data_IF_744944009545
#
_entry.id   IF_744944009545
#
_cell.length_a   1.000
_cell.length_b   1.000
_cell.length_c   1.000
_cell.angle_alpha   90.00
_cell.angle_beta   90.00
_cell.angle_gamma   90.00
#
_symmetry.space_group_name_H-M   'P 1'
#
loop_
_entity.id
_entity.type
_entity.pdbx_description
1 polymer ?
#
# COMPACT_ATOMS: atom_id res chain seq x y z
N UNK A 1 -20.05 0.70 16.67
CA UNK A 1 -18.99 0.20 15.93
C UNK A 1 -18.18 0.49 15.13
N UNK A 2 -16.60 0.11 15.48
CA UNK A 2 -15.43 0.39 14.39
C UNK A 2 -15.40 0.85 13.48
N UNK A 3 -14.85 1.45 12.33
CA UNK A 3 -15.00 1.56 10.91
C UNK A 3 -14.75 0.18 10.12
N UNK A 4 -14.10 -0.88 10.76
CA UNK A 4 -13.68 -1.96 9.93
C UNK A 4 -14.04 -3.23 10.72
N UNK A 5 -15.15 -3.00 11.69
CA UNK A 5 -15.51 -4.40 12.20
C UNK A 5 -16.26 -5.36 11.26
N UNK A 6 -17.35 -4.47 10.90
CA UNK A 6 -18.34 -4.98 9.66
C UNK A 6 -17.69 -6.09 8.54
N UNK A 7 -16.33 -5.33 8.10
CA UNK A 7 -15.44 -5.85 7.24
C UNK A 7 -14.47 -7.25 7.70
N UNK A 8 -14.07 -7.07 9.02
CA UNK A 8 -13.72 -8.10 9.23
C UNK A 8 -14.66 -9.21 9.84
N UNK A 9 -15.33 -8.72 10.19
CA UNK A 9 -16.55 -10.02 10.64
C UNK A 9 -16.55 -10.77 9.05
N UNK A 10 -16.90 -10.15 8.25
CA UNK A 10 -17.42 -10.84 6.31
C UNK A 10 -16.19 -11.47 6.22
N UNK A 11 -15.17 -10.69 6.48
CA UNK A 11 -13.27 -11.97 6.10
C UNK A 11 -13.45 -12.84 7.37
N UNK A 12 -13.81 -13.17 8.18
CA UNK A 12 -13.58 -14.26 9.23
C UNK A 12 -14.98 -15.15 8.72
N UNK A 13 -16.23 -14.65 8.84
CA UNK A 13 -16.89 -15.77 8.30
C UNK A 13 -16.97 -16.20 6.92
N UNK A 14 -16.13 -15.66 6.01
CA UNK A 14 -16.14 -16.02 4.65
C UNK A 14 -15.18 -17.07 4.51
N UNK A 15 -14.29 -16.65 5.07
CA UNK A 15 -12.89 -17.91 5.21
C UNK A 15 -12.69 -18.54 6.17
N UNK A 16 -13.58 -18.49 6.97
CA UNK A 16 -13.74 -19.15 8.35
C UNK A 16 -11.70 -19.48 8.78
N UNK A 17 -12.06 -18.31 9.74
CA UNK A 17 -10.18 -17.60 10.18
C UNK A 17 -10.74 -16.87 10.95
N UNK A 18 -10.07 -16.94 12.17
CA UNK A 18 -9.10 -15.53 13.48
C UNK A 18 -9.05 -14.58 12.93
N UNK A 19 -9.64 -13.31 12.72
CA UNK A 19 -9.08 -12.00 11.90
C UNK A 19 -8.67 -11.09 13.21
N UNK A 20 -7.56 -10.84 13.26
CA UNK A 20 -6.70 -9.85 13.99
C UNK A 20 -6.64 -8.48 13.55
N UNK A 21 -7.50 -7.39 14.10
CA UNK A 21 -7.43 -6.42 13.59
C UNK A 21 -7.24 -5.28 14.34
N UNK A 22 -5.47 -4.72 14.07
CA UNK A 22 -4.50 -4.21 14.74
C UNK A 22 -4.78 -2.43 14.57
N UNK A 23 -5.30 -2.18 15.99
CA UNK A 23 -5.13 -0.82 16.42
C UNK A 23 -4.22 0.10 16.59
N UNK A 24 -3.31 0.28 15.37
CA UNK A 24 -2.01 0.97 15.57
C UNK A 24 -2.21 2.35 15.63
N UNK A 25 -1.42 2.82 16.14
CA UNK A 25 -1.53 4.60 16.46
C UNK A 25 -1.83 5.52 15.32
N UNK A 26 -2.30 6.30 15.04
CA UNK A 26 -2.97 7.23 14.14
C UNK A 26 -2.25 8.51 13.94
N UNK A 27 -2.14 8.99 13.10
CA UNK A 27 -1.77 10.76 13.25
C UNK A 27 -2.77 11.54 14.08
N UNK A 28 -2.65 12.73 14.60
CA UNK A 28 -1.00 13.23 14.97
C UNK A 28 -0.47 12.55 15.82
N UNK A 29 -0.92 11.85 16.56
CA UNK A 29 -0.43 11.42 17.75
C UNK A 29 0.86 10.71 17.55
N UNK A 30 1.41 9.78 16.43
CA UNK A 30 2.24 9.13 16.47
C UNK A 30 2.75 9.47 14.90
N UNK A 31 3.81 9.11 14.13
CA UNK A 31 3.93 9.60 13.08
C UNK A 31 5.10 7.89 12.66
N UNK A 32 5.42 7.89 11.22
CA UNK A 32 6.18 7.04 10.72
C UNK A 32 7.87 7.03 11.59
N UNK A 33 8.48 5.55 12.03
CA UNK A 33 7.53 4.48 11.59
C UNK A 33 6.81 3.91 12.91
N UNK A 34 6.43 4.68 13.45
CA UNK A 34 5.83 4.05 14.85
C UNK A 34 4.36 3.35 14.49
N UNK A 35 3.64 3.94 13.20
CA UNK A 35 2.24 2.60 13.13
C UNK A 35 2.73 1.44 12.55
N UNK A 36 4.02 1.19 11.71
CA UNK A 36 4.80 0.19 10.91
C UNK A 36 5.52 -0.54 12.44
N UNK A 37 6.00 -0.23 13.65
CA UNK A 37 6.03 -0.67 14.54
C UNK A 37 5.44 -1.33 15.27
N UNK A 38 3.98 -0.98 15.74
CA UNK A 38 2.76 -1.11 16.27
C UNK A 38 1.88 -2.54 15.26
N UNK A 39 2.05 -2.49 14.10
CA UNK A 39 2.06 -3.31 13.11
C UNK A 39 3.01 -4.32 13.13
N UNK A 40 3.77 -4.71 12.90
CA UNK A 40 5.09 -5.31 13.15
C UNK A 40 4.87 -6.16 14.83
N UNK A 41 4.59 -5.43 15.72
CA UNK A 41 4.93 -6.14 16.96
C UNK A 41 3.76 -6.49 17.14
N UNK A 42 2.51 -6.19 16.55
CA UNK A 42 1.35 -7.16 16.87
C UNK A 42 1.28 -8.47 15.88
N UNK A 43 2.06 -8.39 15.07
CA UNK A 43 2.14 -9.42 14.00
C UNK A 43 3.27 -10.63 14.27
N UNK A 44 3.99 -10.10 15.09
CA UNK A 44 5.50 -10.77 15.54
C UNK A 44 4.71 -11.78 17.02
N UNK A 45 4.01 -10.94 17.51
CA UNK A 45 3.31 -11.42 19.01
C UNK A 45 2.42 -12.97 18.46
N UNK A 46 1.48 -12.09 17.58
CA UNK A 46 0.26 -12.99 17.09
C UNK A 46 0.87 -14.22 16.25
N UNK A 47 1.76 -14.25 15.87
CA UNK A 47 2.90 -15.44 15.17
C UNK A 47 3.87 -16.38 16.89
N UNK A 48 3.46 -15.81 17.32
CA UNK A 48 4.20 -16.49 18.52
C UNK A 48 3.08 -18.37 18.69
N UNK A 49 3.94 -19.12 18.92
CA UNK A 49 3.42 -20.78 19.16
C UNK A 49 2.29 -20.89 19.98
N UNK A 50 2.50 -19.96 21.06
CA UNK A 50 1.52 -20.41 21.96
C UNK A 50 0.16 -19.51 22.16
N UNK A 51 0.16 -18.28 21.48
CA UNK A 51 -0.54 -17.61 20.78
C UNK A 51 -1.57 -18.26 19.58
N UNK A 52 -0.98 -18.65 18.17
CA UNK A 52 -1.36 -19.22 17.69
C UNK A 52 -2.30 -20.75 18.16
N UNK A 53 -1.66 -20.95 19.41
CA UNK A 53 -2.39 -22.79 19.84
C UNK A 53 -3.57 -21.86 20.38
N UNK A 54 -3.11 -21.06 21.30
CA UNK A 54 -4.68 -20.27 21.90
C UNK A 54 -5.79 -20.37 21.18
N UNK A 55 -5.32 -19.92 19.77
CA UNK A 55 -6.28 -19.63 18.54
C UNK A 55 -6.75 -20.93 17.85
N UNK A 56 -6.31 -22.03 18.23
CA UNK A 56 -6.05 -22.49 16.57
C UNK A 56 -6.10 -22.25 15.38
N UNK A 57 -5.21 -21.51 15.46
CA UNK A 57 -4.99 -20.93 14.08
C UNK A 57 -3.48 -21.75 13.35
N UNK A 58 -3.89 -22.27 12.08
CA UNK A 58 -2.59 -22.86 11.73
C UNK A 58 -1.83 -22.48 11.36
N UNK A 59 -0.25 -22.46 11.58
CA UNK A 59 0.87 -21.10 11.18
C UNK A 59 1.00 -21.37 10.22
N UNK A 60 0.47 -22.54 9.21
CA UNK A 60 0.79 -22.50 7.39
C UNK A 60 -0.25 -21.99 6.83
N UNK A 61 -0.99 -21.59 7.44
CA UNK A 61 -2.44 -20.38 6.68
C UNK A 61 -2.18 -18.77 6.87
N UNK A 62 -1.65 -18.43 7.17
CA UNK A 62 -1.86 -17.11 7.60
C UNK A 62 -1.75 -15.88 6.08
N UNK A 63 -2.83 -14.82 6.79
CA UNK A 63 -2.44 -14.22 5.57
C UNK A 63 -1.76 -12.51 6.16
N UNK A 64 -1.40 -11.09 5.45
CA UNK A 64 -1.52 -10.21 6.00
C UNK A 64 -2.54 -9.20 5.10
N UNK A 65 -3.47 -8.58 5.83
CA UNK A 65 -4.02 -7.50 4.54
C UNK A 65 -4.37 -6.62 5.14
N UNK A 66 -4.49 -5.50 4.31
CA UNK A 66 -4.84 -4.00 4.54
C UNK A 66 -5.20 -3.18 3.28
N UNK A 67 -6.08 -2.06 3.48
CA UNK A 67 -6.37 -1.49 2.50
C UNK A 67 -5.96 -0.11 2.68
N UNK A 68 -5.50 0.90 1.74
CA UNK A 68 -5.25 2.13 1.44
C UNK A 68 -3.75 2.23 1.94
N UNK A 69 -3.50 3.32 3.07
CA UNK A 69 -2.58 3.23 4.47
C UNK A 69 -2.58 2.05 5.21
N UNK A 70 -3.36 1.08 5.36
CA UNK A 70 -3.26 -0.28 5.49
C UNK A 70 -3.06 -0.83 4.85
N UNK A 71 -2.65 -1.03 3.46
CA UNK A 71 -2.32 -1.98 2.45
C UNK A 71 -0.99 -1.40 2.53
N UNK A 72 -0.13 0.16 2.77
CA UNK A 72 0.72 0.04 2.82
C UNK A 72 1.54 -0.59 3.60
N UNK A 73 1.17 -0.62 5.11
CA UNK A 73 1.60 -1.27 6.09
C UNK A 73 1.33 -2.94 6.16
N UNK A 74 0.61 -3.41 5.70
CA UNK A 74 0.89 -5.28 5.21
C UNK A 74 1.74 -5.22 4.31
N UNK A 75 2.15 -4.58 3.40
CA UNK A 75 3.18 -4.88 2.73
C UNK A 75 4.50 -4.08 3.02
N UNK A 76 4.98 -3.48 4.19
CA UNK A 76 6.30 -2.97 4.81
C UNK A 76 6.39 -4.13 5.78
N UNK A 77 5.07 -4.38 6.68
CA UNK A 77 5.60 -5.78 7.64
C UNK A 77 6.02 -6.77 7.03
N UNK A 78 5.04 -7.35 5.74
CA UNK A 78 6.09 -8.47 5.07
C UNK A 78 7.48 -7.84 4.67
N UNK A 79 7.86 -7.09 4.02
CA UNK A 79 9.17 -6.40 3.93
C UNK A 79 10.02 -6.80 5.11
N UNK A 80 9.61 -6.45 6.50
CA UNK A 80 10.19 -6.36 7.39
C UNK A 80 10.28 -7.94 7.85
N UNK A 81 9.66 -8.26 8.51
CA UNK A 81 9.15 -9.70 8.62
C UNK A 81 10.65 -10.82 7.75
N UNK A 82 10.84 -10.42 6.52
CA UNK A 82 11.64 -11.08 5.60
C UNK A 82 12.56 -10.92 5.10
N UNK A 83 12.95 -9.07 6.25
CA UNK A 83 14.43 -8.79 6.47
C UNK A 83 14.48 -9.47 7.59
N UNK A 84 14.43 -9.33 8.79
CA UNK A 84 14.63 -9.75 10.04
C UNK A 84 15.08 -11.75 9.98
N UNK A 85 15.61 -12.00 9.32
CA UNK A 85 15.83 -12.97 8.83
C UNK A 85 14.76 -14.20 9.84
N UNK A 86 13.95 -13.74 10.04
CA UNK A 86 12.44 -14.85 10.24
C UNK A 86 11.93 -15.12 9.28
N UNK A 87 12.68 -15.83 8.42
CA UNK A 87 12.25 -16.77 7.34
C UNK A 87 10.85 -17.54 7.53
N UNK A 88 9.35 -16.58 7.84
CA UNK A 88 8.50 -17.45 7.15
C UNK A 88 8.31 -18.60 8.00
N UNK A 89 7.73 -18.26 9.20
CA UNK A 89 6.63 -19.02 9.92
C UNK A 89 5.61 -18.02 8.62
N UNK A 90 4.75 -19.30 7.71
CA UNK A 90 4.43 -18.76 6.17
C UNK A 90 3.26 -17.73 6.36
N UNK A 91 3.94 -16.69 6.25
CA UNK A 91 2.66 -15.61 5.59
C UNK A 91 2.56 -16.37 4.16
N UNK A 92 1.13 -17.16 4.17
CA UNK A 92 0.94 -17.40 2.90
C UNK A 92 1.02 -16.64 2.05
N UNK A 93 0.01 -15.76 2.12
CA UNK A 93 -1.04 -14.34 1.33
C UNK A 93 -0.54 -13.29 2.09
N UNK A 94 0.03 -12.29 1.01
CA UNK A 94 -0.69 -10.89 1.44
C UNK A 94 -1.59 -10.33 0.51
N UNK A 95 -2.56 -9.82 0.82
CA UNK A 95 -3.91 -8.54 0.19
C UNK A 95 -3.62 -7.43 0.45
N UNK A 96 -3.51 -6.61 -0.95
CA UNK A 96 -2.91 -5.05 -0.46
C UNK A 96 -4.62 -4.68 -1.76
N UNK A 97 -5.36 -3.73 -0.84
CA UNK A 97 -6.73 -3.42 -1.21
C UNK A 97 -6.35 -2.01 -1.55
N UNK A 98 -6.05 -1.27 -2.77
CA UNK A 98 -6.27 -0.05 -3.45
C UNK A 98 -5.03 0.61 -2.91
N UNK A 99 -3.81 0.05 -2.80
CA UNK A 99 -2.43 0.19 -1.52
C UNK A 99 -1.81 1.81 -1.88
N UNK A 100 -1.56 2.37 -0.88
CA UNK A 100 -0.69 3.48 -0.46
C UNK A 100 0.83 3.30 -1.03
N UNK A 101 1.51 3.11 -1.74
CA UNK A 101 2.48 2.36 -1.71
C UNK A 101 4.17 3.43 -1.78
N UNK A 102 4.03 4.52 -2.30
CA UNK A 102 4.68 5.13 -2.94
C UNK A 102 5.31 6.79 -2.75
N UNK A 103 5.78 7.61 -2.18
CA UNK A 103 5.82 8.96 -1.95
C UNK A 103 6.85 9.85 -2.41
N UNK A 104 7.65 9.29 -4.06
CA UNK A 104 8.24 9.69 -5.12
C UNK A 104 7.80 10.30 -6.01
N UNK A 105 6.49 10.29 -6.75
CA UNK A 105 6.43 10.55 -7.92
C UNK A 105 4.96 10.61 -7.49
N UNK A 106 4.31 12.03 -7.43
CA UNK A 106 2.66 12.13 -7.43
C UNK A 106 1.96 12.49 -8.70
N UNK A 107 2.73 12.30 -9.90
CA UNK A 107 2.34 12.93 -11.08
C UNK A 107 2.36 11.62 -11.90
N UNK A 108 2.54 10.45 -11.66
CA UNK A 108 1.79 9.52 -12.42
C UNK A 108 1.18 9.49 -12.82
N UNK A 109 0.52 8.61 -14.73
CA UNK A 109 -1.06 8.86 -15.26
C UNK A 109 -2.18 9.19 -14.17
N UNK A 110 -2.12 8.23 -13.18
CA UNK A 110 -3.55 8.25 -12.51
C UNK A 110 -3.60 9.16 -11.34
N UNK A 111 -2.03 9.96 -10.56
CA UNK A 111 -2.11 10.88 -9.60
C UNK A 111 -2.66 12.10 -10.88
N UNK A 112 -2.01 12.29 -11.84
CA UNK A 112 -2.71 13.43 -12.58
C UNK A 112 -4.47 13.49 -13.20
N UNK A 113 -4.83 11.90 -14.04
CA UNK A 113 -6.16 11.57 -14.04
C UNK A 113 -7.20 11.96 -13.01
N UNK A 114 -6.80 11.10 -11.47
CA UNK A 114 -7.78 11.40 -10.66
C UNK A 114 -7.68 12.59 -9.75
N UNK A 115 -6.86 13.42 -10.15
CA UNK A 115 -5.94 14.13 -8.92
C UNK A 115 -7.42 15.04 -8.13
N UNK A 116 -8.50 15.22 -8.52
CA UNK A 116 -9.84 15.87 -7.71
C UNK A 116 -10.65 14.75 -7.45
N UNK A 117 -10.55 13.85 -7.80
CA UNK A 117 -11.58 12.52 -7.18
C UNK A 117 -11.65 12.15 -5.86
N UNK A 118 -13.13 12.08 -5.01
CA UNK A 118 -13.36 12.52 -4.18
C UNK A 118 -12.76 11.68 -3.40
N UNK A 119 -12.92 12.11 -1.68
CA UNK A 119 -11.99 10.75 -0.90
C UNK A 119 -10.84 10.74 -0.51
N UNK A 120 -10.03 10.70 -1.93
CA UNK A 120 -8.24 10.40 -2.16
C UNK A 120 -8.06 11.29 -3.23
N UNK A 121 -8.25 12.39 -3.27
CA UNK A 121 -7.58 13.58 -3.68
C UNK A 121 -5.63 13.63 -4.13
N UNK A 122 -5.46 13.93 -4.97
CA UNK A 122 -3.66 13.88 -4.90
C UNK A 122 -3.19 14.72 -4.32
N UNK A 123 -3.71 16.48 -3.60
CA UNK A 123 -3.06 17.46 -2.61
C UNK A 123 -3.41 16.58 -1.19
N UNK A 124 -4.25 15.67 -1.14
CA UNK A 124 -4.65 14.56 0.50
C UNK A 124 -3.62 13.98 0.71
N UNK A 125 -2.99 13.12 -0.87
CA UNK A 125 -2.30 12.13 -0.19
C UNK A 125 -0.94 12.52 -0.39
N UNK A 126 -0.47 13.94 -0.96
CA UNK A 126 0.78 14.36 -0.72
C UNK A 126 0.97 15.24 1.06
N UNK A 127 -0.49 15.47 0.87
CA UNK A 127 -0.58 16.23 2.69
C UNK A 127 -0.13 14.72 3.48
N UNK A 128 -1.18 13.65 3.81
CA UNK A 128 -0.95 12.59 4.28
C UNK A 128 0.54 12.01 4.58
N UNK A 129 1.24 11.66 3.21
CA UNK A 129 2.59 11.63 3.49
C UNK A 129 3.63 12.29 4.47
N UNK A 130 2.92 13.66 4.22
CA UNK A 130 4.35 14.53 4.66
C UNK A 130 3.90 14.65 6.54
N UNK A 131 2.52 14.44 6.84
CA UNK A 131 2.28 14.15 8.26
C UNK A 131 2.65 12.75 8.93
N UNK A 132 2.34 11.63 7.86
CA UNK A 132 2.70 10.55 7.92
C UNK A 132 4.20 10.31 8.62
N UNK A 133 5.39 11.16 7.55
CA UNK A 133 6.69 11.02 7.87
C UNK A 133 7.42 12.39 8.76
N UNK A 134 6.64 12.86 9.41
CA UNK A 134 6.21 13.88 10.55
C UNK A 134 7.10 15.17 9.87
N UNK A 135 6.79 15.57 8.51
CA UNK A 135 7.09 16.57 7.52
C UNK A 135 6.36 17.78 7.65
N UNK A 136 7.15 18.89 7.53
CA UNK A 136 6.27 20.30 7.81
C UNK A 136 5.23 20.49 6.55
N UNK A 137 4.06 20.78 6.44
CA UNK A 137 2.65 20.91 5.87
C UNK A 137 3.53 22.36 4.45
N UNK A 138 4.58 22.95 4.74
CA UNK A 138 5.11 23.53 4.07
C UNK A 138 5.62 23.09 2.50
N UNK A 139 5.69 21.85 2.62
CA UNK A 139 6.56 21.05 1.53
C UNK A 139 5.31 20.43 0.72
N UNK A 140 4.28 20.62 0.73
CA UNK A 140 3.11 19.93 0.07
C UNK A 140 3.21 20.05 -1.51
N UNK A 141 3.14 21.60 -1.54
CA UNK A 141 2.83 22.05 -2.78
C UNK A 141 4.93 21.57 -3.58
N UNK A 142 5.67 21.63 -2.83
CA UNK A 142 7.23 21.18 -3.69
C UNK A 142 6.91 19.65 -3.81
N UNK A 143 6.17 18.94 -3.33
CA UNK A 143 6.11 17.54 -3.30
C UNK A 143 5.01 17.31 -4.71
N UNK A 144 4.38 17.87 -4.46
CA UNK A 144 3.30 17.77 -5.56
C UNK A 144 3.54 18.09 -7.46
N UNK A 145 4.93 18.63 -7.50
CA UNK A 145 5.78 19.14 -8.52
C UNK A 145 6.71 18.12 -8.72
N UNK A 146 7.34 16.83 -7.41
CA UNK A 146 7.95 16.39 -7.37
C UNK A 146 9.50 16.74 -7.16
N UNK A 147 9.35 18.11 -6.25
CA UNK A 147 10.49 18.33 -6.12
C UNK A 147 11.39 17.20 -5.18
N UNK A 148 11.00 16.77 -4.71
CA UNK A 148 12.39 15.81 -3.53
C UNK A 148 12.54 14.61 -4.45
N UNK A 149 12.72 14.44 -6.00
CA UNK A 149 12.94 13.68 -6.98
C UNK A 149 13.60 14.16 -7.58
N UNK A 150 14.23 15.60 -8.21
CA UNK A 150 14.01 16.13 -9.07
C UNK A 150 15.35 15.76 -9.75
N UNK A 151 16.15 15.89 -10.81
CA UNK A 151 17.30 15.22 -11.54
C UNK A 151 18.86 15.55 -10.41
N UNK A 152 18.87 16.84 -9.92
CA UNK A 152 19.60 17.15 -9.03
C UNK A 152 19.83 16.18 -7.63
N UNK A 153 19.00 15.86 -7.21
CA UNK A 153 18.56 14.92 -6.17
C UNK A 153 18.98 13.52 -6.23
N UNK A 154 20.77 13.27 -5.62
CA UNK A 154 21.47 12.08 -6.11
C UNK A 154 20.66 10.73 -5.54
N UNK A 155 19.77 10.94 -4.20
CA UNK A 155 19.88 10.03 -3.67
C UNK A 155 18.38 9.40 -4.19
N UNK A 156 17.68 10.35 -5.14
CA UNK A 156 16.43 9.82 -5.45
C UNK A 156 16.96 8.70 -6.91
N UNK A 157 18.27 9.25 -7.75
CA UNK A 157 18.38 8.58 -9.06
C UNK A 157 18.11 6.51 -9.19
N UNK A 158 18.36 6.06 -8.11
CA UNK A 158 18.19 4.44 -7.92
C UNK A 158 16.72 4.23 -7.94
N UNK A 159 16.56 5.39 -6.97
CA UNK A 159 14.39 5.22 -6.42
C UNK A 159 13.90 5.45 -7.95
N UNK A 160 14.07 6.68 -8.35
CA UNK A 160 13.90 6.57 -9.53
C UNK A 160 13.17 5.56 -10.79
N UNK A 161 14.30 4.71 -11.35
CA UNK A 161 14.67 3.90 -11.93
C UNK A 161 13.31 2.74 -11.45
N UNK A 162 13.14 2.42 -10.44
CA UNK A 162 12.10 1.81 -9.65
C UNK A 162 10.69 1.87 -9.89
N UNK A 163 10.38 3.30 -10.47
CA UNK A 163 8.95 3.51 -10.27
C UNK A 163 8.92 4.27 -11.65
N UNK A 164 9.72 3.79 -12.70
CA UNK A 164 9.67 4.33 -13.85
C UNK A 164 8.55 3.24 -14.55
N UNK A 165 7.07 4.30 -14.75
CA UNK A 165 6.00 3.91 -14.40
C UNK A 165 5.42 3.50 -16.04
N UNK A 166 6.22 4.63 -17.27
CA UNK A 166 6.43 4.37 -18.05
C UNK A 166 6.90 3.34 -19.48
N UNK A 167 7.59 2.44 -18.12
CA UNK A 167 8.35 1.34 -19.09
C UNK A 167 7.32 0.95 -18.29
N UNK A 168 6.70 0.08 -17.00
CA UNK A 168 5.85 -0.76 -16.31
C UNK A 168 4.38 -0.61 -16.53
N UNK A 169 3.89 0.30 -16.84
CA UNK A 169 2.22 0.52 -17.21
C UNK A 169 2.00 0.41 -18.39
N UNK A 170 0.92 -0.41 -18.64
CA UNK A 170 0.28 -0.58 -20.51
C UNK A 170 0.17 1.04 -20.92
N UNK A 171 0.78 0.77 -22.44
CA UNK A 171 0.61 2.09 -23.13
C UNK A 171 -1.04 2.78 -23.24
N UNK A 172 -2.24 2.34 -22.85
CA UNK A 172 -3.38 2.08 -22.46
C UNK A 172 -3.81 3.08 -21.41
N UNK A 173 -3.03 2.94 -20.09
CA UNK A 173 -3.10 3.66 -18.66
C UNK A 173 -2.57 5.22 -19.34
N UNK A 174 -1.54 5.45 -20.17
CA UNK A 174 -0.50 6.93 -20.18
C UNK A 174 -1.40 7.63 -20.88
N UNK A 175 -2.28 7.68 -21.97
CA UNK A 175 -2.88 8.34 -22.78
C UNK A 175 -2.86 9.98 -22.90
N UNK A 176 -3.09 10.10 -21.70
CA UNK A 176 -3.59 11.89 -20.85
C UNK A 176 -2.32 12.32 -20.68
N UNK A 177 -1.27 11.49 -20.22
CA UNK A 177 -0.52 12.23 -19.26
C UNK A 177 0.16 13.01 -19.58
N UNK A 178 0.97 14.59 -18.46
CA UNK A 178 1.77 15.31 -18.94
C UNK A 178 2.73 15.21 -18.35
N UNK A 179 4.19 15.51 -19.00
CA UNK A 179 5.26 15.07 -18.13
C UNK A 179 5.25 16.59 -17.80
N UNK A 180 5.33 15.91 -16.31
CA UNK A 180 6.20 17.21 -14.94
C UNK A 180 7.86 16.93 -14.65
N UNK A 181 8.47 18.19 -15.21
CA UNK A 181 9.89 17.81 -14.71
C UNK A 181 10.14 18.96 -13.79
N UNK A 182 10.99 18.29 -12.68
CA UNK A 182 11.99 19.28 -11.97
C UNK A 182 13.32 18.99 -11.93
N UNK A 183 14.28 20.20 -12.61
CA UNK A 183 15.46 19.87 -12.47
C UNK A 183 16.73 20.27 -11.74
N UNK A 184 15.71 21.08 -10.56
CA UNK A 184 16.30 21.40 -9.24
C UNK A 184 15.50 21.23 -8.01
N UNK A 185 15.91 20.66 -7.60
CA UNK A 185 14.93 20.14 -5.78
C UNK A 185 15.15 21.32 -5.25
N UNK A 186 14.58 21.05 -3.26
CA UNK A 186 14.97 21.63 -2.58
C UNK A 186 15.53 20.89 -1.44
N UNK A 187 16.18 21.25 -1.41
CA UNK A 187 17.39 20.31 -0.26
C UNK A 187 17.14 20.32 1.18
N UNK A 188 16.45 21.24 1.91
CA UNK A 188 15.73 21.28 3.01
C UNK A 188 14.70 20.45 2.93
N UNK A 189 14.00 20.06 2.13
CA UNK A 189 13.28 19.39 2.09
C UNK A 189 13.53 17.73 2.42
N UNK A 190 14.61 17.42 1.75
CA UNK A 190 15.12 15.84 2.00
C UNK A 190 15.77 16.38 3.09
N UNK A 191 16.46 17.42 3.75
CA UNK A 191 16.91 17.15 5.13
C UNK A 191 15.88 17.21 6.27
N UNK A 192 15.03 18.16 6.31
CA UNK A 192 13.70 17.97 7.49
C UNK A 192 13.15 16.52 7.57
N UNK A 193 12.78 15.53 6.00
CA UNK A 193 12.40 14.33 5.65
C UNK A 193 12.77 13.09 5.44
N UNK A 194 14.17 13.03 5.54
CA UNK A 194 15.02 12.21 4.87
C UNK A 194 14.06 10.50 4.92
N UNK A 195 13.22 10.30 5.88
CA UNK A 195 12.46 9.01 5.70
C UNK A 195 11.62 8.81 4.62
N UNK A 196 11.72 10.39 3.06
CA UNK A 196 11.26 10.25 2.06
C UNK A 196 11.70 8.53 1.45
N UNK A 197 12.94 8.63 1.35
CA UNK A 197 13.73 7.21 0.74
C UNK A 197 13.94 6.73 1.77
N UNK A 198 13.29 5.74 2.53
CA UNK A 198 13.05 4.66 3.51
C UNK A 198 12.22 4.16 3.12
N UNK A 199 12.76 2.41 2.53
CA UNK A 199 11.58 1.47 1.59
C UNK A 199 10.72 1.26 2.95
N UNK A 200 10.35 1.17 4.24
CA UNK A 200 9.92 0.77 4.71
C UNK A 200 8.58 1.46 5.05
N UNK A 201 8.97 3.10 4.50
CA UNK A 201 7.92 4.27 3.94
C UNK A 201 6.80 3.35 2.59
N UNK A 202 8.25 3.37 1.83
CA UNK A 202 7.56 3.11 0.21
C UNK A 202 8.13 1.70 0.34
N UNK A 203 7.00 0.82 0.01
CA UNK A 203 7.21 -0.61 0.40
C UNK A 203 7.70 -1.13 -1.50
N UNK A 204 6.78 -0.13 -2.75
CA UNK A 204 6.81 -0.07 -3.95
C UNK A 204 8.40 -0.28 -4.47
N UNK A 205 9.36 0.44 -3.65
CA UNK A 205 10.49 1.23 -4.30
C UNK A 205 12.15 0.14 -3.49
N UNK A 206 11.13 -1.38 -3.16
CA UNK A 206 12.12 -1.82 -2.39
C UNK A 206 13.01 -2.84 -3.86
N UNK A 207 14.19 -3.42 -3.38
CA UNK A 207 14.83 -4.13 -4.19
C UNK A 207 14.12 -5.42 -4.67
N UNK A 208 14.59 -6.06 -5.73
CA UNK A 208 14.01 -7.01 -6.35
C UNK A 208 14.36 -8.20 -5.52
N UNK A 209 15.29 -8.02 -4.87
CA UNK A 209 15.34 -9.50 -4.37
C UNK A 209 14.62 -9.65 -2.97
N UNK A 210 14.83 -8.52 -2.10
CA UNK A 210 13.86 -8.51 -1.54
C UNK A 210 12.39 -8.88 -1.74
N UNK A 211 11.77 -8.10 -3.36
CA UNK A 211 10.41 -8.56 -3.50
C UNK A 211 10.30 -10.03 -4.13
N UNK A 212 11.27 -10.62 -4.38
CA UNK A 212 11.46 -12.42 -4.99
C UNK A 212 11.35 -12.75 -3.73
N UNK A 213 11.46 -12.34 -2.18
CA UNK A 213 10.80 -12.95 -0.91
C UNK A 213 9.09 -13.02 -0.52
N UNK A 214 8.64 -12.38 -1.38
CA UNK A 214 7.57 -11.77 -0.77
C UNK A 214 6.16 -12.59 -1.15
N UNK A 215 5.64 -13.49 -0.05
CA UNK A 215 4.09 -14.21 -0.31
C UNK A 215 3.15 -13.61 -1.47
N UNK A 216 2.77 -15.11 -2.06
CA UNK A 216 1.67 -14.81 -3.00
C UNK A 216 0.73 -13.81 -2.77
N UNK A 217 0.23 -12.63 -3.92
CA UNK A 217 0.32 -11.57 -3.70
C UNK A 217 -1.55 -11.21 -4.42
N UNK A 218 -1.93 -10.44 -3.64
CA UNK A 218 -3.46 -10.24 -4.34
C UNK A 218 -3.13 -8.73 -4.16
N UNK A 219 -3.61 -8.14 -5.56
CA UNK A 219 -3.78 -6.62 -5.27
C UNK A 219 -4.99 -6.50 -5.59
N UNK A 220 -5.58 -5.56 -5.43
CA UNK A 220 -6.95 -4.75 -5.71
C UNK A 220 -6.63 -3.32 -6.54
N UNK A 221 -6.73 -2.76 -7.33
CA UNK A 221 -6.63 -1.52 -7.84
C UNK A 221 -8.12 -0.90 -8.61
N UNK A 222 -8.60 0.42 -8.43
CA UNK A 222 -9.68 0.99 -8.71
C UNK A 222 -8.97 1.86 -9.77
N UNK A 223 -9.92 2.24 -10.98
CA UNK A 223 -9.64 2.76 -12.03
C UNK A 223 -9.46 4.50 -12.00
N UNK A 224 -10.74 5.27 -10.90
CA UNK A 224 -11.05 6.13 -10.29
C UNK A 224 -9.96 6.44 -9.04
N UNK A 225 -8.64 6.30 -8.91
CA UNK A 225 -8.13 6.06 -7.43
C UNK A 225 -6.71 7.14 -7.97
N UNK A 226 -5.93 7.86 -7.47
CA UNK A 226 -4.83 8.31 -7.53
C UNK A 226 -3.83 7.48 -7.25
N UNK A 227 -3.89 6.09 -6.45
CA UNK A 227 -2.91 5.26 -5.91
C UNK A 227 -3.06 4.49 -7.29
N UNK A 228 -4.07 4.30 -8.50
CA UNK A 228 -4.18 3.00 -9.18
C UNK A 228 -2.84 2.77 -9.43
N UNK A 229 -1.40 3.62 -9.82
CA UNK A 229 -0.57 3.35 -10.87
C UNK A 229 0.53 2.73 -9.89
N UNK A 230 0.66 3.31 -8.27
CA UNK A 230 1.30 2.27 -7.15
C UNK A 230 0.68 1.02 -7.08
N UNK A 231 -0.70 0.55 -7.27
CA UNK A 231 -0.84 -1.02 -6.92
C UNK A 231 -0.47 -1.80 -8.58
N UNK A 232 -0.51 -1.01 -9.56
CA UNK A 232 0.30 -1.87 -10.61
C UNK A 232 1.28 -1.75 -11.14
N UNK A 233 1.99 -0.69 -10.63
CA UNK A 233 3.27 -0.43 -10.27
C UNK A 233 3.81 -1.74 -9.46
N UNK A 234 3.63 -1.81 -8.27
CA UNK A 234 3.69 -2.92 -7.18
C UNK A 234 3.73 -4.51 -7.86
N UNK A 235 2.52 -4.54 -8.09
CA UNK A 235 1.74 -6.02 -8.74
C UNK A 235 2.89 -6.66 -10.52
N UNK A 236 3.24 -5.44 -10.82
CA UNK A 236 4.22 -5.70 -11.85
C UNK A 236 5.73 -6.32 -11.76
N UNK A 237 6.71 -5.08 -10.39
CA UNK A 237 7.11 -5.45 -10.30
C UNK A 237 7.48 -6.74 -9.00
N UNK A 238 6.43 -6.97 -8.42
CA UNK A 238 6.42 -8.67 -7.85
C UNK A 238 6.96 -10.01 -8.89
N UNK A 239 5.44 -9.56 -10.02
CA UNK A 239 5.95 -10.54 -11.09
C UNK A 239 6.64 -10.64 -11.78
N UNK A 240 7.47 -9.72 -12.12
CA UNK A 240 8.95 -9.49 -12.76
C UNK A 240 10.00 -10.07 -11.62
N UNK A 241 10.02 -10.29 -10.28
CA UNK A 241 10.73 -10.70 -9.39
C UNK A 241 10.33 -12.22 -9.47
N UNK A 242 9.36 -12.76 -9.76
CA UNK A 242 9.23 -13.90 -9.83
C UNK A 242 7.87 -14.22 -8.46
N UNK A 243 7.08 -13.53 -8.19
CA UNK A 243 5.88 -13.79 -7.25
C UNK A 243 5.04 -14.01 -8.04
N UNK A 244 4.15 -14.67 -7.43
CA UNK A 244 2.54 -15.41 -8.37
C UNK A 244 1.79 -14.10 -7.47
N UNK A 245 1.29 -13.46 -8.33
CA UNK A 245 0.34 -12.01 -8.10
C UNK A 245 -1.34 -12.18 -8.83
N UNK A 246 -1.99 -12.03 -8.47
CA UNK A 246 -3.17 -11.54 -8.35
C UNK A 246 -3.58 -10.05 -8.44
N UNK A 247 -3.77 -9.53 -9.74
CA UNK A 247 -4.30 -8.17 -9.73
C UNK A 247 -5.77 -8.22 -10.25
N UNK A 248 -6.60 -7.84 -9.13
CA UNK A 248 -7.87 -7.02 -9.70
C UNK A 248 -8.20 -5.75 -9.91
N UNK A 249 -8.45 -5.01 -11.10
CA UNK A 249 -8.44 -3.89 -11.65
C UNK A 249 -10.50 -4.07 -12.13
N UNK A 250 -10.85 -2.57 -10.92
CA UNK A 250 -11.99 -1.84 -11.21
C UNK A 250 -11.74 -1.20 -11.60
N UNK A 251 -12.50 -1.52 -12.89
CA UNK A 251 -12.85 0.18 -13.47
C UNK A 251 -14.04 0.86 -13.61
N UNK A 252 -14.76 0.72 -12.49
CA UNK A 252 -16.07 1.28 -11.51
C UNK A 252 -15.88 1.62 -10.84
N UNK A 253 -14.25 1.00 -9.88
CA UNK A 253 -14.08 1.27 -8.69
C UNK A 253 -13.32 2.67 -8.71
N UNK A 254 -13.22 3.23 -7.03
CA UNK A 254 -12.92 4.35 -6.87
C UNK A 254 -12.31 3.95 -5.37
N UNK A 255 -10.97 5.26 -4.95
CA UNK A 255 -10.68 4.95 -3.35
C UNK A 255 -11.74 4.57 -2.15
N UNK A 256 -11.25 2.98 -1.64
CA UNK A 256 -12.00 3.10 0.08
C UNK A 256 -13.73 2.28 -1.11
N UNK A 257 -13.60 2.16 -2.19
CA UNK A 257 -14.84 1.69 -2.33
C UNK A 257 -15.70 0.49 -1.78
N UNK A 258 -14.90 -0.09 -1.23
CA UNK A 258 -14.85 -1.91 -0.29
C UNK A 258 -15.87 -1.08 0.64
N UNK A 259 -15.39 -0.19 1.18
CA UNK A 259 -16.23 0.31 2.84
C UNK A 259 -17.32 0.47 2.24
N UNK A 260 -18.11 1.05 1.32
CA UNK A 260 -19.38 1.05 0.90
C UNK A 260 -19.87 0.01 0.10
N UNK A 261 -19.73 -1.07 1.12
CA UNK A 261 -20.44 -2.50 0.09
C UNK A 261 -21.79 -2.62 1.15
N UNK A 262 -22.40 -1.78 2.02
CA UNK A 262 -23.43 -1.70 2.97
C UNK A 262 -23.62 -0.41 3.26
N UNK A 263 -25.03 -0.44 4.29
CA UNK A 263 -25.52 0.64 4.11
C UNK A 263 -25.09 1.80 4.96
N UNK A 264 -25.13 2.79 4.55
CA UNK A 264 -26.26 3.59 4.86
C UNK A 264 -25.64 3.97 2.57
N UNK A 265 -24.96 3.75 1.98
CA UNK A 265 -24.24 4.21 0.62
C UNK A 265 -24.79 2.87 -0.32
N UNK A 266 -24.21 1.51 0.43
CA UNK A 266 -24.33 0.84 -0.61
C UNK A 266 -24.38 1.05 -2.46
N UNK A 267 -22.30 0.79 -2.73
CA UNK A 267 -22.18 0.28 -4.07
C UNK A 267 -22.17 -0.76 -4.33
N UNK A 268 -22.60 -1.12 -5.87
CA UNK A 268 -22.07 -2.52 -6.14
C UNK A 268 -20.64 -2.72 -6.27
N UNK A 269 -19.72 -1.59 -6.75
CA UNK A 269 -18.46 -1.95 -6.91
C UNK A 269 -18.18 -2.44 -5.65
N UNK A 270 -18.25 -1.68 -4.24
CA UNK A 270 -17.95 -2.01 -3.03
C UNK A 270 -18.50 -3.81 -2.61
N UNK A 271 -19.31 -4.38 -3.30
CA UNK A 271 -19.96 -5.81 -2.64
C UNK A 271 -19.03 -6.09 -3.23
N UNK A 272 -19.12 -6.17 -5.04
CA UNK A 272 -17.88 -6.86 -5.82
C UNK A 272 -16.23 -7.23 -5.20
N UNK A 273 -15.89 -5.47 -4.91
CA UNK A 273 -14.62 -5.56 -4.38
C UNK A 273 -14.27 -6.39 -2.65
N UNK A 274 -15.04 -6.75 -1.88
CA UNK A 274 -15.48 -7.05 -1.11
C UNK A 274 -15.29 -8.78 -0.89
N UNK A 275 -16.10 -8.93 -2.33
CA UNK A 275 -17.02 -10.58 -1.65
C UNK A 275 -15.85 -11.81 -3.14
N UNK A 276 -15.27 -10.65 -4.03
CA UNK A 276 -13.61 -11.19 -4.60
C UNK A 276 -12.79 -11.12 -3.75
N UNK A 277 -12.77 -10.11 -2.97
CA UNK A 277 -11.32 -10.42 -2.02
C UNK A 277 -11.40 -11.37 -0.87
N UNK A 278 -12.68 -12.15 -0.61
CA UNK A 278 -12.68 -12.66 0.58
C UNK A 278 -12.75 -14.08 -0.52
N UNK A 279 -13.15 -14.51 -1.35
CA UNK A 279 -13.19 -15.43 -2.14
C UNK A 279 -11.96 -15.80 -2.20
N UNK A 280 -11.10 -14.56 -3.33
CA UNK A 280 -9.49 -15.24 -3.35
C UNK A 280 -8.94 -15.55 -2.02
N UNK A 281 -9.33 -14.95 -0.82
CA UNK A 281 -8.41 -15.48 0.27
C UNK A 281 -9.23 -16.68 0.84
N UNK A 282 -10.14 -16.61 0.56
CA UNK A 282 -10.84 -18.74 0.98
C UNK A 282 -10.49 -19.58 -0.23
N UNK A 283 -10.08 -18.85 -1.63
CA UNK A 283 -9.55 -20.02 -2.20
C UNK A 283 -8.35 -20.12 -2.33
N UNK A 284 -7.23 -19.09 -1.43
CA UNK A 284 -5.51 -19.32 -1.22
C UNK A 284 -5.38 -19.73 0.28
N UNK A 285 -5.92 -19.13 1.08
CA UNK A 285 -5.60 -19.37 2.12
C UNK A 285 -5.27 -20.57 3.10
#
# INVERSE_FOLDING_TARGET
MRTYDHLCRAVAKGVNAVVVSVEYRILPDAHFPEQLNDALHATKYFLQPDVLAKWSVDPSRIALSGDSSGGNLAAAVCQQLIQDGNAVRKIKLQALIYPLLQVLDFNTPSYQQNMEMPINRRFMVAKVWLEYLNGNSKYVEPMLVNNHTSFDVSQAVALRERLNWSSILPSGIQKHYKPVVQTVGTPELIQEVPAIFDVRASPLIAEKESLKLMPKTYILTCEYDVLRDDGLMYAKRLEDAGVEVKNDHYEDGFHGCMMFADWPLYFSVGARTRDNYIKWLDENL
#
